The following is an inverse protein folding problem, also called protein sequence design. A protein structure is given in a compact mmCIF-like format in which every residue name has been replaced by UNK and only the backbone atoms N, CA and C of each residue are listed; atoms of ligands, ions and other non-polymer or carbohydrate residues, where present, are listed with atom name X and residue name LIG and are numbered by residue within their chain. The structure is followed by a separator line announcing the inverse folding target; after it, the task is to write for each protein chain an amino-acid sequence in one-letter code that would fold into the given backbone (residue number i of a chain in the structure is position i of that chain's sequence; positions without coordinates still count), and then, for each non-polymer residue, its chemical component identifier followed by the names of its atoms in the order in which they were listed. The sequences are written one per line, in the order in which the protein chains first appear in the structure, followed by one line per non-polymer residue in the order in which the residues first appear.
data_IF_923300480415
#
_entry.id   IF_923300480415
#
_cell.length_a   1.000
_cell.length_b   1.000
_cell.length_c   1.000
_cell.angle_alpha   90.00
_cell.angle_beta   90.00
_cell.angle_gamma   90.00
#
_symmetry.space_group_name_H-M   'P 1'
#
loop_
_entity.id
_entity.type
_entity.pdbx_description
1 polymer ?
#
# COMPACT_ATOMS: atom_id res chain seq x y z
N UNK A 1 -14.55 -21.38 9.12
CA UNK A 1 -14.21 -20.72 7.56
C UNK A 1 -15.31 -19.34 8.21
N UNK A 2 -15.40 -18.53 7.87
CA UNK A 2 -16.20 -17.22 8.28
C UNK A 2 -16.84 -16.71 7.16
N UNK A 3 -18.61 -16.94 7.42
CA UNK A 3 -19.59 -16.35 7.01
C UNK A 3 -19.38 -15.11 6.00
N UNK A 4 -18.22 -14.53 5.58
CA UNK A 4 -18.24 -13.13 4.94
C UNK A 4 -19.48 -13.01 4.04
N UNK A 5 -20.01 -11.75 3.97
CA UNK A 5 -21.07 -11.44 2.72
C UNK A 5 -20.33 -10.62 1.81
N UNK A 6 -19.35 -10.60 1.14
CA UNK A 6 -18.59 -10.24 0.25
C UNK A 6 -17.38 -10.91 -0.14
N UNK A 7 -16.21 -9.77 -0.77
CA UNK A 7 -15.29 -10.69 -1.33
C UNK A 7 -14.05 -9.90 -0.79
N UNK A 8 -12.81 -9.95 -0.19
CA UNK A 8 -11.81 -9.85 0.76
C UNK A 8 -10.47 -10.16 -0.75
N UNK A 9 -9.87 -9.10 -1.53
CA UNK A 9 -9.02 -9.27 -2.19
C UNK A 9 -7.80 -8.68 -1.87
N UNK A 10 -6.82 -9.43 -1.79
CA UNK A 10 -5.74 -8.90 -1.54
C UNK A 10 -4.78 -7.71 -2.83
N UNK A 11 -4.40 -6.61 -2.46
CA UNK A 11 -4.43 -5.68 -2.91
C UNK A 11 -2.82 -6.45 -4.58
N UNK A 12 -2.22 -7.31 -4.39
CA UNK A 12 -1.26 -8.59 -4.59
C UNK A 12 -1.37 -9.83 -4.47
N UNK A 13 -0.40 -10.53 -5.04
CA UNK A 13 -0.18 -11.69 -4.51
C UNK A 13 1.04 -12.29 -4.40
N UNK A 14 1.80 -11.22 -4.87
CA UNK A 14 3.51 -11.06 -5.24
C UNK A 14 3.88 -10.26 -4.13
N UNK A 15 5.05 -10.38 -3.28
CA UNK A 15 5.94 -10.10 -1.89
C UNK A 15 6.33 -8.65 -2.34
N UNK A 16 5.89 -7.98 -1.83
CA UNK A 16 6.48 -6.24 -2.08
C UNK A 16 6.52 -5.64 -0.69
N UNK A 17 7.51 -4.53 -0.55
CA UNK A 17 7.31 -3.61 0.62
C UNK A 17 7.09 -2.07 0.17
N UNK A 18 6.71 -1.56 1.24
CA UNK A 18 6.23 0.09 0.71
C UNK A 18 7.58 0.54 1.93
N UNK A 19 7.87 1.21 0.86
CA UNK A 19 8.70 2.03 1.33
C UNK A 19 8.49 3.46 1.32
N UNK A 20 9.80 4.74 1.65
CA UNK A 20 9.51 6.12 1.24
C UNK A 20 10.50 6.77 1.61
N UNK A 21 10.42 8.10 0.40
CA UNK A 21 11.36 8.72 0.02
C UNK A 21 11.21 9.82 1.13
N UNK A 22 12.05 10.74 2.27
CA UNK A 22 12.14 11.98 2.28
C UNK A 22 12.07 13.08 1.70
N UNK A 23 12.19 14.26 1.93
CA UNK A 23 12.94 15.04 1.50
C UNK A 23 14.15 16.05 1.83
N UNK A 24 14.56 15.33 3.11
CA UNK A 24 16.01 15.47 2.52
C UNK A 24 16.81 14.06 2.13
N UNK A 25 16.07 13.34 1.56
CA UNK A 25 16.43 12.42 0.66
C UNK A 25 16.73 11.21 1.23
N UNK A 26 16.56 10.94 2.45
CA UNK A 26 16.72 9.47 3.45
C UNK A 26 15.64 8.73 2.57
N UNK A 27 15.63 7.54 2.86
CA UNK A 27 14.86 6.26 2.38
C UNK A 27 14.45 5.77 4.14
N UNK A 28 13.08 5.79 3.73
CA UNK A 28 12.73 4.50 5.03
C UNK A 28 12.14 3.31 4.40
N UNK A 29 12.73 1.62 4.63
CA UNK A 29 12.15 0.75 4.18
C UNK A 29 11.31 0.03 5.03
N UNK A 30 10.35 -0.88 4.21
CA UNK A 30 9.29 -1.73 4.84
C UNK A 30 8.56 -0.33 5.77
N UNK A 31 7.10 -0.87 5.90
CA UNK A 31 6.19 -0.51 6.81
C UNK A 31 6.36 -0.11 8.57
N UNK A 32 7.21 -1.66 8.54
CA UNK A 32 7.67 -2.07 10.01
C UNK A 32 8.80 -0.69 10.41
N UNK A 33 9.46 -0.41 9.36
CA UNK A 33 10.12 0.95 10.14
C UNK A 33 10.05 2.27 10.07
N UNK A 34 9.09 2.54 8.68
CA UNK A 34 7.89 3.80 8.55
C UNK A 34 7.50 3.88 9.85
N UNK A 35 7.35 2.95 10.77
CA UNK A 35 5.84 3.15 11.62
C UNK A 35 7.26 3.51 13.15
N UNK A 36 8.46 2.85 13.16
CA UNK A 36 8.78 2.69 14.29
C UNK A 36 9.63 4.21 13.89
N UNK A 37 9.95 4.46 12.97
CA UNK A 37 11.40 5.57 12.76
C UNK A 37 10.86 7.37 12.53
N UNK A 38 9.63 6.89 11.95
CA UNK A 38 9.16 8.66 11.61
C UNK A 38 8.58 8.86 12.42
N UNK A 39 8.67 10.39 13.21
CA UNK A 39 7.90 11.00 14.29
C UNK A 39 7.56 12.51 13.34
N UNK A 40 7.47 13.29 14.85
CA UNK A 40 7.02 14.86 13.97
C UNK A 40 8.22 15.39 14.22
N UNK A 41 9.69 14.80 14.34
CA UNK A 41 10.67 15.50 13.88
C UNK A 41 11.48 15.22 12.45
N UNK A 42 10.98 14.16 11.70
CA UNK A 42 11.31 13.10 10.81
C UNK A 42 10.99 14.43 9.87
N UNK A 43 11.92 14.30 8.20
CA UNK A 43 11.57 15.24 7.12
C UNK A 43 10.61 14.71 6.63
N UNK A 44 9.32 15.60 6.20
CA UNK A 44 8.41 15.18 5.42
C UNK A 44 9.07 14.00 4.27
N UNK A 45 7.64 13.05 4.41
CA UNK A 45 7.68 12.14 3.36
C UNK A 45 7.12 12.70 1.87
N UNK A 46 8.48 12.90 0.75
CA UNK A 46 8.58 13.05 -0.59
C UNK A 46 7.63 12.23 -0.89
N UNK A 47 7.57 10.73 -1.59
CA UNK A 47 6.86 9.94 -1.80
C UNK A 47 6.98 8.72 -1.39
N UNK A 48 6.05 7.90 -1.31
CA UNK A 48 6.15 6.48 -1.07
C UNK A 48 6.16 5.66 -2.01
N UNK A 49 5.96 4.21 -2.42
CA UNK A 49 6.47 3.26 -3.58
C UNK A 49 6.41 1.96 -2.69
N UNK A 50 6.17 1.27 -3.43
CA UNK A 50 6.02 -0.44 -3.49
C UNK A 50 7.86 -0.78 -3.75
N UNK A 51 8.62 -2.11 -3.43
CA UNK A 51 9.54 -2.76 -4.09
C UNK A 51 9.86 -3.72 -3.60
N UNK A 52 10.21 -5.14 -5.00
CA UNK A 52 9.76 -4.68 -5.70
C UNK A 52 8.69 -4.21 -6.44
N UNK A 53 8.68 -3.63 -7.75
CA UNK A 53 7.12 -3.71 -8.40
C UNK A 53 6.69 -4.99 -8.67
N UNK A 54 5.08 -4.55 -8.55
CA UNK A 54 4.53 -6.11 -8.38
C UNK A 54 2.96 -5.97 -9.12
N UNK A 55 2.66 -6.44 -9.90
CA UNK A 55 1.26 -6.40 -10.42
C UNK A 55 -0.28 -6.47 -9.39
N UNK A 56 -1.25 -5.54 -9.66
CA UNK A 56 -2.05 -5.58 -8.77
C UNK A 56 -2.57 -7.12 -9.25
N UNK A 57 -3.58 -7.62 -8.16
CA UNK A 57 -4.68 -8.50 -8.38
C UNK A 57 -5.31 -8.78 -9.10
N UNK A 58 -5.01 -9.72 -10.50
CA UNK A 58 -6.36 -9.57 -11.34
C UNK A 58 -7.40 -9.43 -10.91
N UNK A 59 -8.04 -10.22 -9.65
CA UNK A 59 -9.57 -10.41 -9.39
C UNK A 59 -9.85 -9.05 -8.58
N UNK A 60 -8.91 -8.03 -8.55
CA UNK A 60 -9.06 -6.34 -7.97
C UNK A 60 -9.17 -6.11 -8.84
N UNK A 61 -8.38 -5.58 -9.56
CA UNK A 61 -8.59 -4.99 -11.21
C UNK A 61 -9.92 -5.31 -11.63
N UNK A 62 -10.55 -6.71 -12.07
CA UNK A 62 -11.44 -6.77 -12.52
C UNK A 62 -13.08 -6.53 -11.82
N UNK A 63 -12.79 -6.12 -10.10
CA UNK A 63 -14.01 -5.79 -9.08
C UNK A 63 -13.68 -4.49 -9.81
N UNK A 64 -12.80 -3.73 -9.61
CA UNK A 64 -12.95 -2.30 -9.95
C UNK A 64 -13.34 -1.85 -11.29
N UNK A 65 -13.14 -2.38 -12.48
CA UNK A 65 -14.13 -2.33 -13.73
C UNK A 65 -14.84 -2.37 -13.55
N UNK A 66 -16.18 -3.61 -12.57
CA UNK A 66 -17.66 -3.55 -12.62
C UNK A 66 -18.02 -2.94 -11.27
N UNK A 67 -17.33 -1.81 -10.92
CA UNK A 67 -17.83 -1.52 -9.46
C UNK A 67 -18.34 -0.27 -10.20
N UNK A 68 -19.47 -0.02 -9.92
CA UNK A 68 -20.75 1.14 -10.11
C UNK A 68 -20.05 2.61 -9.15
N UNK A 69 -18.93 2.31 -8.01
CA UNK A 69 -18.80 3.43 -7.18
C UNK A 69 -17.22 2.79 -6.63
N UNK A 70 -16.54 3.68 -6.36
CA UNK A 70 -15.33 3.28 -5.87
C UNK A 70 -14.98 4.12 -4.53
N UNK A 71 -14.66 3.42 -3.52
CA UNK A 71 -14.61 4.56 -2.58
C UNK A 71 -12.92 4.43 -2.16
N UNK A 72 -12.32 5.38 -1.89
CA UNK A 72 -11.28 5.57 -1.18
C UNK A 72 -11.15 6.33 0.23
N UNK A 73 -10.58 5.48 1.23
CA UNK A 73 -10.66 6.32 2.71
C UNK A 73 -8.99 6.72 2.86
N UNK A 74 -8.67 7.84 3.88
CA UNK A 74 -7.72 8.27 3.87
C UNK A 74 -7.60 8.51 5.64
#
# INVERSE_FOLDING_TARGET
MFRVKGRVIPVTLELSHLNVELEDKTIVESETNIDLKLDENSSPIKKAYLTPEVNANNKAVKALDKSDVIIISF
#
